data_IF_395643818529
#
_entry.id   IF_395643818529
#
_cell.length_a   1.000
_cell.length_b   1.000
_cell.length_c   1.000
_cell.angle_alpha   90.00
_cell.angle_beta   90.00
_cell.angle_gamma   90.00
#
_symmetry.space_group_name_H-M   'P 1'
#
loop_
_entity.id
_entity.type
_entity.pdbx_description
1 polymer ?
#
# COMPACT_ATOMS: atom_id res chain seq x y z
N UNK A 1 26.29 14.67 21.12
CA UNK A 1 24.73 14.30 20.57
C UNK A 1 24.23 13.37 20.09
N UNK A 2 23.19 12.35 20.30
CA UNK A 2 22.92 11.32 19.53
C UNK A 2 22.24 11.83 18.37
N UNK A 3 22.49 11.31 17.32
CA UNK A 3 22.32 11.55 15.82
C UNK A 3 20.92 11.46 15.52
N UNK A 4 19.54 12.99 15.40
CA UNK A 4 18.37 12.36 14.45
C UNK A 4 18.80 11.39 13.73
N UNK A 5 17.49 10.32 13.77
CA UNK A 5 17.78 9.63 12.71
C UNK A 5 17.09 9.68 11.57
N UNK A 6 17.75 9.61 10.47
CA UNK A 6 17.00 9.76 8.68
C UNK A 6 16.05 8.73 8.09
N UNK A 7 14.74 9.23 8.80
CA UNK A 7 14.14 8.25 8.41
C UNK A 7 13.54 8.79 6.71
N UNK A 8 12.86 7.57 6.32
CA UNK A 8 12.20 7.44 4.95
C UNK A 8 11.35 6.87 4.81
N UNK A 9 9.79 7.28 4.00
CA UNK A 9 8.29 6.44 3.90
C UNK A 9 8.55 6.31 2.40
N UNK A 10 7.96 4.53 2.42
CA UNK A 10 7.66 4.10 1.08
C UNK A 10 6.01 3.76 0.91
N UNK A 11 5.53 4.39 0.27
CA UNK A 11 3.90 4.46 -0.62
C UNK A 11 3.58 3.87 -1.58
N UNK A 12 2.66 3.00 -2.24
CA UNK A 12 2.60 2.21 -3.62
C UNK A 12 2.40 3.53 -4.77
N UNK A 13 1.27 4.29 -4.25
CA UNK A 13 1.27 5.34 -5.27
C UNK A 13 0.69 6.69 -4.51
N UNK A 14 0.74 7.29 -4.80
CA UNK A 14 0.32 8.80 -4.63
C UNK A 14 -0.40 9.33 -5.72
N UNK A 15 -1.57 8.98 -6.40
CA UNK A 15 -2.47 9.39 -7.78
C UNK A 15 -3.72 9.51 -7.22
N UNK A 16 -4.18 9.72 -5.74
CA UNK A 16 -5.85 9.94 -5.11
C UNK A 16 -5.43 9.77 -3.82
N UNK A 17 -6.03 10.78 -3.25
CA UNK A 17 -5.94 10.55 -1.47
C UNK A 17 -7.11 9.81 -0.75
N UNK A 18 -7.04 8.27 -0.70
CA UNK A 18 -7.55 7.31 -0.10
C UNK A 18 -7.32 7.30 1.46
N UNK A 19 -8.06 5.80 1.87
CA UNK A 19 -7.39 5.41 3.19
C UNK A 19 -6.05 5.17 3.53
N UNK A 20 -5.24 4.53 2.82
CA UNK A 20 -4.25 4.33 2.79
C UNK A 20 -3.30 5.36 2.59
N UNK A 21 -3.33 6.43 1.51
CA UNK A 21 -2.95 7.70 1.49
C UNK A 21 -2.53 8.73 2.58
N UNK A 22 -4.15 8.72 2.88
CA UNK A 22 -4.31 9.29 4.29
C UNK A 22 -3.40 8.50 5.05
N UNK A 23 -3.03 7.66 5.40
CA UNK A 23 -2.42 7.01 7.12
C UNK A 23 -0.88 7.13 6.45
N UNK A 24 -0.52 7.46 5.33
CA UNK A 24 1.03 7.64 4.60
C UNK A 24 1.19 9.21 5.18
N UNK A 25 -0.05 9.73 4.99
CA UNK A 25 0.21 11.46 5.08
C UNK A 25 0.39 11.49 6.80
N UNK A 26 -0.56 10.84 7.75
CA UNK A 26 -0.21 11.07 9.02
C UNK A 26 1.33 10.69 9.77
N UNK A 27 2.04 9.64 8.43
CA UNK A 27 2.85 9.21 8.85
C UNK A 27 4.39 10.26 8.63
N UNK A 28 3.66 11.15 7.68
CA UNK A 28 4.97 12.15 7.16
C UNK A 28 4.49 13.54 7.77
N UNK A 29 3.49 13.16 8.49
CA UNK A 29 3.59 14.39 9.48
C UNK A 29 3.88 14.68 10.57
N UNK A 30 3.95 13.42 11.12
CA UNK A 30 5.01 12.65 12.55
C UNK A 30 6.79 12.72 12.22
N UNK A 31 6.69 12.74 10.69
CA UNK A 31 8.15 12.46 10.44
C UNK A 31 8.17 14.00 9.48
N UNK A 32 8.28 14.98 9.43
CA UNK A 32 8.64 16.21 8.42
C UNK A 32 9.73 16.24 8.04
N UNK A 33 10.36 15.82 8.23
CA UNK A 33 11.94 15.71 7.91
C UNK A 33 12.31 14.41 6.60
N UNK A 34 10.83 13.10 6.50
CA UNK A 34 11.41 12.44 5.98
C UNK A 34 10.81 12.09 4.51
N UNK A 35 12.02 11.76 3.45
CA UNK A 35 11.13 11.84 2.04
C UNK A 35 10.72 10.99 1.87
N UNK A 36 9.61 10.88 0.85
CA UNK A 36 8.38 10.01 0.49
C UNK A 36 8.74 8.84 -0.96
N UNK A 37 8.91 7.97 -0.95
CA UNK A 37 9.02 6.86 -2.06
C UNK A 37 8.03 6.55 -2.21
N UNK A 38 7.72 6.44 -3.98
CA UNK A 38 6.08 5.81 -4.05
C UNK A 38 6.44 5.61 -5.75
N UNK A 39 5.38 5.01 -6.33
CA UNK A 39 5.76 4.16 -7.38
C UNK A 39 5.39 4.91 -8.52
N UNK A 40 4.35 5.85 -8.27
CA UNK A 40 3.97 7.00 -9.47
C UNK A 40 2.97 8.28 -8.39
N UNK A 41 3.34 9.24 -8.74
CA UNK A 41 2.95 10.36 -7.82
C UNK A 41 2.29 11.21 -8.80
N UNK A 42 0.91 11.93 -8.35
CA UNK A 42 -0.13 12.70 -9.19
C UNK A 42 -0.25 14.26 -8.24
N UNK A 43 0.93 15.12 -8.75
CA UNK A 43 0.59 16.51 -7.84
C UNK A 43 -0.43 17.06 -7.92
N UNK A 44 -1.42 17.00 -9.02
CA UNK A 44 -2.04 17.93 -9.02
C UNK A 44 -3.55 17.26 -7.90
N UNK A 45 -3.34 15.72 -7.75
CA UNK A 45 -4.42 15.37 -6.63
C UNK A 45 -3.47 15.58 -5.51
N UNK A 46 -2.41 15.02 -5.14
CA UNK A 46 -1.99 14.47 -3.77
C UNK A 46 -0.87 16.09 -3.15
N UNK A 47 -0.68 16.78 -4.18
CA UNK A 47 0.53 17.84 -3.77
C UNK A 47 0.38 18.67 -2.58
N UNK A 48 -0.74 19.37 -2.53
CA UNK A 48 -1.07 19.71 -1.36
C UNK A 48 -0.61 18.90 0.51
N UNK A 49 -0.89 17.32 -0.07
CA UNK A 49 -0.33 17.08 1.36
C UNK A 49 0.98 16.10 1.35
N UNK A 50 1.24 15.99 0.04
CA UNK A 50 3.15 15.60 -0.28
C UNK A 50 3.64 16.66 -1.00
N UNK A 51 4.19 17.54 -0.96
CA UNK A 51 4.74 18.57 -1.35
C UNK A 51 6.02 18.09 -2.53
N UNK A 52 6.22 17.95 -3.55
CA UNK A 52 6.87 17.12 -4.66
C UNK A 52 8.33 17.10 -4.49
N UNK A 53 8.83 18.42 -4.09
CA UNK A 53 9.99 18.54 -3.10
C UNK A 53 10.53 17.23 -2.33
N UNK A 54 9.31 16.96 -1.93
CA UNK A 54 9.55 15.54 -0.67
C UNK A 54 9.41 14.28 -0.99
N UNK A 55 8.89 14.21 -2.42
CA UNK A 55 8.79 12.67 -3.49
C UNK A 55 9.84 12.66 -4.03
N UNK A 56 9.89 11.33 -4.12
CA UNK A 56 10.77 10.88 -4.91
C UNK A 56 10.21 9.23 -5.40
N UNK A 57 9.69 9.42 -6.62
CA UNK A 57 9.15 8.44 -7.44
C UNK A 57 10.02 7.32 -7.82
N UNK A 58 9.60 6.10 -8.34
CA UNK A 58 10.06 5.28 -8.94
C UNK A 58 10.35 5.47 -11.02
N UNK A 59 10.78 4.44 -11.43
CA UNK A 59 11.09 5.08 -13.04
C UNK A 59 9.61 4.59 -13.70
N UNK A 60 8.93 4.03 -12.76
CA UNK A 60 7.06 3.86 -13.81
C UNK A 60 6.50 4.88 -13.49
N UNK A 61 7.30 5.69 -12.97
CA UNK A 61 7.12 7.62 -13.21
C UNK A 61 6.81 8.10 -14.98
N UNK A 62 8.18 7.58 -15.49
CA UNK A 62 8.61 7.84 -16.90
C UNK A 62 7.81 6.71 -17.94
N UNK A 63 6.88 6.17 -17.44
CA UNK A 63 5.75 5.34 -18.43
C UNK A 63 4.81 6.26 -19.10
N UNK A 64 4.18 6.16 -20.00
CA UNK A 64 3.02 7.05 -20.69
C UNK A 64 2.01 7.21 -19.92
N UNK A 65 1.11 8.16 -19.63
CA UNK A 65 -0.06 8.54 -19.17
C UNK A 65 -1.02 7.04 -19.23
N UNK A 66 -1.26 7.01 -20.53
CA UNK A 66 -2.31 5.88 -20.66
C UNK A 66 -1.92 4.92 -20.10
N UNK A 67 -0.83 3.96 -19.55
CA UNK A 67 0.02 2.75 -19.01
C UNK A 67 -0.12 3.05 -17.44
N UNK A 68 0.25 4.51 -17.24
CA UNK A 68 0.29 4.66 -15.58
C UNK A 68 -0.83 4.68 -15.44
N UNK A 69 -2.24 5.10 -15.92
CA UNK A 69 -3.70 4.64 -15.49
C UNK A 69 -4.34 3.72 -15.53
N UNK A 70 -3.35 2.50 -15.91
CA UNK A 70 -4.05 1.65 -15.52
C UNK A 70 -2.88 0.36 -14.97
N UNK A 71 -2.97 0.31 -13.50
CA UNK A 71 -2.33 -0.14 -12.77
C UNK A 71 -1.60 -2.32 -13.20
N UNK A 72 -3.01 -2.61 -13.86
CA UNK A 72 -3.14 -4.26 -14.61
C UNK A 72 -1.34 -4.15 -15.48
N UNK A 73 -1.54 -3.26 -16.34
CA UNK A 73 0.17 -3.52 -16.73
C UNK A 73 1.41 -3.15 -16.17
N UNK A 74 1.27 -2.39 -14.93
CA UNK A 74 2.38 -2.07 -13.93
C UNK A 74 2.78 -3.21 -13.36
N UNK A 75 1.73 -4.25 -13.05
CA UNK A 75 1.92 -5.20 -12.14
C UNK A 75 3.26 -6.06 -11.93
N UNK A 76 3.60 -6.75 -13.17
CA UNK A 76 4.88 -7.16 -13.32
C UNK A 76 6.29 -6.20 -13.19
N UNK A 77 5.86 -5.02 -13.06
CA UNK A 77 7.58 -4.36 -12.90
C UNK A 77 7.32 -4.02 -11.38
N UNK A 78 6.41 -4.00 -10.82
CA UNK A 78 6.22 -3.19 -9.29
C UNK A 78 7.49 -4.14 -8.17
N UNK A 79 7.69 -5.03 -8.35
CA UNK A 79 8.84 -5.91 -7.89
C UNK A 79 10.19 -5.12 -7.49
N UNK A 80 10.29 -4.83 -8.94
CA UNK A 80 11.70 -4.17 -9.60
C UNK A 80 11.71 -2.87 -9.69
N UNK A 81 10.72 -2.14 -9.47
CA UNK A 81 9.85 -0.69 -9.13
C UNK A 81 10.66 -0.70 -7.84
N UNK A 82 10.26 -1.04 -6.57
CA UNK A 82 10.39 -1.15 -5.15
C UNK A 82 12.08 -1.22 -5.02
N UNK A 83 12.22 -2.53 -5.43
CA UNK A 83 13.65 -2.55 -5.20
C UNK A 83 14.95 -2.12 -5.64
N UNK A 84 14.41 -0.86 -6.79
CA UNK A 84 15.55 0.10 -7.34
C UNK A 84 15.73 1.13 -6.55
N UNK A 85 14.81 2.20 -5.25
CA UNK A 85 14.86 2.95 -4.28
C UNK A 85 16.11 2.32 -3.72
N UNK A 86 17.14 3.29 -3.39
CA UNK A 86 18.16 3.19 -2.23
C UNK A 86 18.45 4.09 -1.18
N UNK A 87 18.53 3.30 -0.55
CA UNK A 87 18.48 3.67 1.01
C UNK A 87 19.20 3.78 2.09
N UNK A 88 20.71 3.99 1.21
CA UNK A 88 21.93 3.61 2.07
C UNK A 88 21.61 4.95 3.07
N UNK A 89 21.78 6.07 2.42
CA UNK A 89 21.72 7.40 3.30
C UNK A 89 20.52 7.31 4.57
N UNK A 90 19.83 6.46 5.26
CA UNK A 90 18.48 6.29 5.89
C UNK A 90 19.06 5.60 7.24
N UNK A 91 18.08 5.82 8.17
CA UNK A 91 18.55 5.15 9.23
C UNK A 91 17.30 4.05 9.46
N UNK A 92 15.78 4.97 9.18
CA UNK A 92 15.25 3.76 9.11
C UNK A 92 13.87 4.35 8.46
N UNK A 93 13.36 2.97 7.69
CA UNK A 93 12.83 3.16 6.23
C UNK A 93 11.22 2.72 6.63
N UNK A 94 10.33 3.22 7.08
CA UNK A 94 8.84 3.25 6.98
C UNK A 94 8.23 2.54 6.12
N UNK A 95 7.62 1.52 5.46
CA UNK A 95 6.91 0.98 4.32
C UNK A 95 4.72 1.76 4.62
N UNK A 96 4.54 1.79 4.12
CA UNK A 96 2.77 1.78 4.33
C UNK A 96 2.30 1.17 2.89
N UNK A 97 2.07 -0.14 3.68
CA UNK A 97 1.86 -1.00 2.43
C UNK A 97 0.34 -1.76 2.29
N UNK A 98 0.24 -1.79 1.28
CA UNK A 98 -1.40 -2.33 0.87
C UNK A 98 -0.99 -3.73 -0.50
N UNK A 99 0.33 -3.80 -0.90
CA UNK A 99 1.13 -4.86 -2.06
C UNK A 99 2.32 -5.00 -1.94
N UNK A 100 3.17 -3.93 -2.29
CA UNK A 100 4.73 -4.07 -3.00
C UNK A 100 5.71 -3.31 -2.05
N UNK A 101 5.26 -2.19 -1.64
CA UNK A 101 6.02 -1.08 -0.69
C UNK A 101 6.71 -1.91 0.26
N UNK A 102 6.61 -2.90 0.64
CA UNK A 102 7.01 -3.63 1.92
C UNK A 102 8.53 -4.24 1.41
N UNK A 103 8.48 -4.20 0.29
CA UNK A 103 9.76 -5.56 -0.67
C UNK A 103 10.92 -5.10 -0.99
N UNK A 104 11.33 -3.72 -0.99
CA UNK A 104 12.51 -2.97 -1.23
C UNK A 104 13.49 -3.70 -0.58
N UNK A 105 14.46 -3.08 -1.31
CA UNK A 105 15.85 -3.66 -0.38
C UNK A 105 16.68 -2.69 0.56
N UNK A 106 16.92 -2.99 1.61
CA UNK A 106 17.47 -2.31 2.39
C UNK A 106 19.12 -2.88 3.30
N UNK A 107 19.76 -1.72 3.43
CA UNK A 107 21.32 -2.02 3.88
C UNK A 107 21.14 -3.01 5.23
N UNK A 108 21.97 -3.54 6.12
CA UNK A 108 21.40 -4.29 6.97
C UNK A 108 21.62 -3.62 8.25
N UNK A 109 22.27 -1.62 8.14
CA UNK A 109 22.10 -0.70 9.20
C UNK A 109 21.04 -0.02 9.57
N UNK A 110 19.79 -0.47 8.56
CA UNK A 110 18.71 0.25 8.26
C UNK A 110 17.30 -0.87 8.98
N UNK A 111 16.73 -0.30 9.81
CA UNK A 111 15.46 -0.46 10.37
C UNK A 111 14.19 -0.49 9.14
N UNK A 112 13.45 -1.60 8.84
CA UNK A 112 12.60 -1.50 8.09
C UNK A 112 11.26 -1.93 9.05
N UNK A 113 10.38 -0.98 8.64
CA UNK A 113 8.61 -1.45 9.66
C UNK A 113 8.15 -1.38 8.47
N UNK A 114 7.05 -1.87 8.61
CA UNK A 114 6.00 -2.14 7.93
C UNK A 114 4.40 -1.90 8.65
N UNK A 115 4.03 -0.66 7.93
CA UNK A 115 2.55 -0.54 8.43
C UNK A 115 2.43 -1.15 7.02
N UNK A 116 0.64 -2.10 7.56
CA UNK A 116 0.76 -3.23 6.49
C UNK A 116 -1.04 -2.77 6.15
N UNK A 117 -1.78 -2.37 5.19
CA UNK A 117 -2.58 -1.87 5.03
C UNK A 117 -3.55 -3.64 5.26
N UNK A 118 -2.90 -4.37 3.97
CA UNK A 118 -3.55 -6.01 3.72
C UNK A 118 -2.14 -6.39 3.06
N UNK A 119 -1.83 -7.79 3.25
CA UNK A 119 -1.19 -8.61 1.83
C UNK A 119 -2.05 -8.30 0.70
N UNK A 120 -1.99 -8.16 -0.52
CA UNK A 120 -1.79 -8.21 -1.56
C UNK A 120 -2.95 -8.95 -1.67
N UNK A 121 -4.42 -8.85 -1.60
CA UNK A 121 -5.46 -9.60 -1.52
C UNK A 121 -5.52 -10.31 -2.59
N UNK A 122 -5.39 -9.79 -4.24
CA UNK A 122 -5.73 -10.52 -5.40
C UNK A 122 -4.52 -11.51 -5.55
N UNK A 123 -3.46 -11.59 -4.84
CA UNK A 123 -2.50 -12.78 -5.31
C UNK A 123 -3.41 -13.81 -3.91
N UNK A 124 -3.85 -13.41 -2.95
CA UNK A 124 -3.82 -14.25 -1.94
C UNK A 124 -5.81 -14.86 -1.69
N UNK A 125 -6.41 -14.52 -0.80
CA UNK A 125 -7.63 -14.54 -0.78
C UNK A 125 -8.62 -14.47 -1.63
N UNK A 126 -8.61 -13.32 -2.53
CA UNK A 126 -9.01 -12.89 -3.26
C UNK A 126 -8.67 -13.39 -5.10
N UNK A 127 -7.98 -14.45 -4.85
CA UNK A 127 -7.44 -14.84 -6.17
C UNK A 127 -8.49 -15.10 -7.36
N UNK A 128 -9.24 -16.38 -6.73
CA UNK A 128 -9.99 -17.06 -7.54
C UNK A 128 -11.25 -15.55 -8.23
N UNK A 129 -11.52 -15.09 -7.20
CA UNK A 129 -12.79 -14.29 -7.25
C UNK A 129 -12.19 -13.17 -8.01
N UNK A 130 -11.07 -12.48 -7.84
CA UNK A 130 -10.46 -11.54 -9.47
C UNK A 130 -10.33 -12.05 -10.67
N UNK A 131 -10.30 -13.54 -10.82
CA UNK A 131 -10.12 -14.46 -12.26
C UNK A 131 -11.33 -14.32 -12.45
N UNK A 132 -12.38 -14.42 -12.06
CA UNK A 132 -14.04 -14.78 -12.35
C UNK A 132 -14.60 -13.47 -12.42
N UNK A 133 -14.23 -12.21 -11.88
CA UNK A 133 -14.96 -10.89 -11.89
C UNK A 133 -14.09 -10.25 -13.47
N UNK A 134 -12.96 -10.62 -13.63
CA UNK A 134 -12.39 -10.27 -14.65
C UNK A 134 -12.44 -11.38 -16.16
N UNK A 135 -13.48 -12.52 -15.85
CA UNK A 135 -13.94 -12.98 -17.03
C UNK A 135 -12.54 -13.49 -17.57
N UNK A 136 -11.29 -13.68 -16.90
CA UNK A 136 -10.20 -14.37 -17.76
C UNK A 136 -10.58 -16.22 -17.81
N UNK A 137 -10.27 -16.65 -19.01
CA UNK A 137 -10.35 -17.75 -19.14
C UNK A 137 -9.34 -18.41 -19.87
N UNK A 138 -9.14 -19.55 -20.68
CA UNK A 138 -8.25 -19.80 -21.66
C UNK A 138 -6.86 -19.76 -21.17
N UNK A 139 -6.02 -19.84 -22.10
CA UNK A 139 -4.46 -19.88 -22.31
C UNK A 139 -4.23 -18.31 -20.95
N UNK A 140 -5.11 -17.27 -21.31
CA UNK A 140 -4.57 -16.12 -20.60
C UNK A 140 -4.50 -15.98 -19.29
N UNK A 141 -5.33 -17.14 -18.98
CA UNK A 141 -5.79 -17.91 -17.41
C UNK A 141 -4.71 -18.54 -17.23
N UNK A 142 -4.10 -19.52 -17.59
CA UNK A 142 -2.86 -19.96 -17.34
C UNK A 142 -1.43 -18.65 -17.07
N UNK A 143 -1.32 -18.30 -18.18
CA UNK A 143 -0.24 -17.16 -17.99
C UNK A 143 -0.16 -16.34 -16.76
N UNK A 144 -1.53 -15.59 -16.97
CA UNK A 144 -1.81 -14.65 -15.46
C UNK A 144 -1.57 -15.49 -13.79
N UNK A 145 -1.99 -16.92 -14.21
CA UNK A 145 -1.98 -17.69 -12.97
C UNK A 145 -0.33 -17.77 -12.22
N UNK A 146 0.33 -17.98 -13.64
CA UNK A 146 2.09 -17.96 -13.76
C UNK A 146 2.69 -16.93 -12.99
N UNK A 147 2.13 -15.59 -13.23
CA UNK A 147 2.56 -14.43 -13.02
C UNK A 147 2.15 -14.39 -11.52
N UNK A 148 0.54 -14.38 -11.22
CA UNK A 148 0.82 -14.18 -9.81
C UNK A 148 1.56 -15.21 -9.06
N UNK A 149 1.32 -16.49 -9.51
CA UNK A 149 2.71 -17.52 -8.68
C UNK A 149 3.77 -16.71 -8.39
N UNK A 150 3.99 -16.14 -9.47
CA UNK A 150 6.04 -15.43 -9.45
C UNK A 150 5.83 -14.33 -8.01
N UNK A 151 4.84 -13.76 -8.14
CA UNK A 151 4.32 -12.32 -7.19
C UNK A 151 3.92 -12.79 -6.10
N UNK A 152 3.54 -13.47 -5.83
CA UNK A 152 3.19 -15.10 -4.12
C UNK A 152 4.52 -14.85 -3.88
N UNK A 153 5.27 -15.67 -4.69
CA UNK A 153 6.57 -16.07 -3.75
C UNK A 153 7.53 -14.59 -3.40
N UNK A 154 7.88 -13.93 -4.39
CA UNK A 154 8.08 -12.64 -4.09
C UNK A 154 7.59 -11.47 -3.12
N UNK A 155 6.33 -11.74 -2.81
CA UNK A 155 5.52 -11.11 -2.18
C UNK A 155 5.80 -11.61 -0.40
N UNK A 156 6.17 -12.73 -0.82
CA UNK A 156 6.03 -14.14 0.72
C UNK A 156 7.78 -13.61 0.95
N UNK A 157 8.69 -14.18 -0.22
CA UNK A 157 10.09 -13.44 0.31
C UNK A 157 10.47 -12.12 0.63
N UNK A 158 10.26 -11.53 -0.04
CA UNK A 158 10.49 -10.05 -0.23
C UNK A 158 9.78 -9.08 1.90
N UNK A 159 8.80 -10.03 2.32
CA UNK A 159 8.32 -9.74 3.66
C UNK A 159 9.23 -10.27 5.20
N UNK A 160 9.83 -11.05 4.30
CA UNK A 160 11.41 -11.88 5.60
C UNK A 160 12.40 -10.70 5.74
N UNK A 161 12.03 -9.62 4.38
CA UNK A 161 13.16 -8.35 5.02
C UNK A 161 12.68 -7.40 6.06
N UNK A 162 11.11 -7.27 5.83
CA UNK A 162 10.83 -6.46 7.25
C UNK A 162 11.23 -6.86 9.06
N UNK A 163 11.95 -5.76 9.38
CA UNK A 163 12.44 -6.11 10.75
C UNK A 163 10.81 -6.07 11.40
N UNK A 164 10.00 -5.50 11.05
CA UNK A 164 8.45 -5.18 12.10
C UNK A 164 7.24 -4.81 11.29
N UNK A 165 6.37 -5.64 11.47
CA UNK A 165 4.76 -5.52 10.77
C UNK A 165 4.09 -4.59 11.57
N UNK A 166 3.57 -3.79 11.52
CA UNK A 166 2.47 -3.18 12.27
C UNK A 166 1.04 -3.71 11.29
N UNK A 167 0.26 -3.63 11.70
CA UNK A 167 -1.21 -4.71 11.12
C UNK A 167 -2.00 -3.38 11.14
N UNK A 168 -2.86 -2.97 10.39
CA UNK A 168 -4.12 -2.44 10.65
C UNK A 168 -5.15 -2.58 10.97
N UNK A 169 -5.33 -4.17 11.52
CA UNK A 169 -6.78 -4.58 12.15
C UNK A 169 -6.06 -5.65 12.72
N UNK A 170 -6.95 -6.51 14.01
CA UNK A 170 -6.90 -8.18 13.77
C UNK A 170 -7.01 -9.21 12.39
N UNK A 171 -7.81 -8.60 11.79
CA UNK A 171 -7.82 -9.18 10.24
C UNK A 171 -6.75 -9.11 9.34
N UNK A 172 -6.15 -8.26 9.47
CA UNK A 172 -4.52 -8.00 8.47
C UNK A 172 -3.55 -8.98 9.36
N UNK A 173 -3.72 -8.76 10.90
CA UNK A 173 -2.70 -9.24 11.36
C UNK A 173 -2.65 -10.68 11.20
N UNK A 174 -4.37 -11.34 11.16
CA UNK A 174 -4.27 -12.75 10.91
C UNK A 174 -3.89 -13.16 9.33
N UNK A 175 -4.03 -12.25 8.09
CA UNK A 175 -3.22 -12.35 6.91
C UNK A 175 -1.70 -12.47 7.46
N UNK A 176 -1.14 -11.34 7.81
CA UNK A 176 0.14 -11.38 7.66
C UNK A 176 0.80 -12.57 8.44
N UNK A 177 0.08 -13.18 9.68
CA UNK A 177 0.80 -14.65 10.17
C UNK A 177 0.53 -15.86 9.04
N UNK A 178 -0.95 -15.84 8.04
CA UNK A 178 -1.21 -16.82 7.10
C UNK A 178 -0.57 -16.73 5.93
N UNK A 179 -0.43 -15.23 5.20
CA UNK A 179 0.94 -15.34 4.39
C UNK A 179 1.92 -15.44 4.01
N UNK A 180 2.67 -14.65 5.25
CA UNK A 180 3.85 -14.08 5.62
C UNK A 180 4.28 -15.21 6.23
N UNK A 181 4.06 -15.57 7.29
CA UNK A 181 4.40 -16.27 8.35
C UNK A 181 5.42 -15.64 9.13
N UNK A 182 5.40 -14.67 9.62
CA UNK A 182 5.56 -13.41 10.38
C UNK A 182 4.51 -12.97 11.26
N UNK A 183 5.51 -12.36 12.44
CA UNK A 183 4.52 -12.39 13.63
C UNK A 183 4.30 -10.41 13.18
N UNK A 184 2.96 -9.75 13.87
CA UNK A 184 2.64 -8.40 13.82
C UNK A 184 1.95 -7.71 15.05
N UNK A 185 1.99 -6.52 14.97
CA UNK A 185 1.22 -6.24 16.29
C UNK A 185 -0.16 -4.73 15.63
N UNK A 186 -0.89 -5.10 16.31
CA UNK A 186 -1.92 -4.05 15.39
C UNK A 186 -2.06 -2.38 16.23
N UNK A 187 -2.22 -2.09 14.95
CA UNK A 187 -2.17 -0.25 15.03
C UNK A 187 -3.02 0.31 14.04
N UNK A 188 -4.14 0.55 14.95
CA UNK A 188 -5.06 1.18 13.82
C UNK A 188 -4.93 2.04 13.38
N UNK A 189 -5.50 2.46 12.07
CA UNK A 189 -5.21 3.33 11.20
C UNK A 189 -5.87 4.57 11.88
N UNK A 190 -5.16 5.68 11.71
CA UNK A 190 -5.81 7.22 12.36
C UNK A 190 -7.44 7.82 11.80
N UNK A 191 -7.57 8.25 12.62
CA UNK A 191 -9.04 8.91 12.20
C UNK A 191 -9.26 10.08 12.69
N UNK A 192 -9.19 11.14 11.88
CA UNK A 192 -9.40 12.79 12.07
C UNK A 192 -11.15 13.21 12.87
N UNK A 193 -11.07 12.81 13.65
CA UNK A 193 -12.27 12.93 14.76
C UNK A 193 -12.32 14.54 14.88
N UNK A 194 -11.58 15.55 14.90
CA UNK A 194 -11.76 16.84 14.58
C UNK A 194 -12.88 17.21 13.82
N UNK A 195 -12.76 16.64 12.42
CA UNK A 195 -14.05 16.89 11.45
C UNK A 195 -15.05 16.28 11.36
N UNK A 196 -15.13 15.28 12.42
CA UNK A 196 -16.51 14.48 12.72
C UNK A 196 -17.24 15.26 13.57
N UNK A 197 -18.87 15.80 13.14
CA UNK A 197 -19.91 16.23 14.11
C UNK A 197 -21.05 15.61 14.58
N UNK A 198 -21.06 14.91 15.78
CA UNK A 198 -21.87 14.07 15.94
C UNK A 198 -23.60 15.38 15.69
N UNK A 199 -24.85 14.43 14.87
CA UNK A 199 -25.15 15.29 14.21
C UNK A 199 -26.87 14.69 15.32
N UNK A 200 -27.58 15.55 15.75
CA UNK A 200 -28.53 15.34 17.13
C UNK A 200 -30.23 14.79 16.31
N UNK A 201 -30.31 14.67 15.03
CA UNK A 201 -31.54 14.30 14.61
C UNK A 201 -30.85 12.94 14.13
N UNK A 202 -32.34 12.06 13.74
CA UNK A 202 -32.28 10.64 13.74
C UNK A 202 -33.15 10.73 12.31
N UNK A 203 -32.77 10.41 10.93
CA UNK A 203 -33.62 10.38 10.18
C UNK A 203 -34.10 8.62 9.86
N UNK A 204 -34.85 8.52 9.32
CA UNK A 204 -34.95 6.86 8.89
C UNK A 204 -34.67 6.20 7.38
N UNK A 205 -32.94 6.21 7.53
CA UNK A 205 -32.81 5.66 6.44
C UNK A 205 -31.32 4.91 6.72
N UNK A 206 -30.41 4.16 5.92
CA UNK A 206 -29.62 2.99 6.11
C UNK A 206 -28.70 3.78 5.02
N UNK A 207 -27.13 4.28 6.11
CA UNK A 207 -26.46 5.09 5.09
C UNK A 207 -25.07 3.97 5.22
N UNK A 208 -24.26 4.12 3.85
CA UNK A 208 -23.85 3.36 3.05
C UNK A 208 -22.26 4.18 3.02
N UNK A 209 -21.26 3.95 3.61
CA UNK A 209 -20.18 5.33 3.13
C UNK A 209 -19.08 4.05 2.73
N UNK A 210 -18.85 4.64 1.09
CA UNK A 210 -17.69 3.34 0.97
C UNK A 210 -17.81 3.86 -0.88
N UNK A 211 -16.27 3.37 -1.02
CA UNK A 211 -16.15 3.92 -2.23
C UNK A 211 -16.41 2.66 -3.48
N UNK A 212 -17.23 3.25 -4.69
CA UNK A 212 -18.09 2.21 -5.46
C UNK A 212 -16.99 0.95 -6.27
N UNK A 213 -16.28 0.15 -5.56
CA UNK A 213 -16.31 -1.33 -6.29
C UNK A 213 -16.73 -2.17 -5.92
N UNK A 214 -16.52 -2.81 -6.97
CA UNK A 214 -16.97 -4.56 -7.35
C UNK A 214 -16.56 -5.23 -6.04
N UNK A 215 -15.54 -5.56 -5.28
CA UNK A 215 -15.30 -6.09 -3.84
C UNK A 215 -15.97 -5.66 -2.69
N UNK A 216 -16.67 -4.65 -2.92
CA UNK A 216 -17.01 -4.01 -1.71
C UNK A 216 -18.67 -4.66 -1.71
N UNK A 217 -19.27 -5.46 -2.61
CA UNK A 217 -20.46 -6.03 -2.91
C UNK A 217 -21.89 -4.69 -2.43
N UNK A 218 -21.75 -3.56 -3.08
CA UNK A 218 -22.65 -2.68 -2.03
C UNK A 218 -24.13 -2.88 -2.47
N UNK A 219 -24.27 -3.47 -3.57
CA UNK A 219 -24.93 -4.27 -4.13
C UNK A 219 -26.32 -5.31 -3.45
N UNK A 220 -25.35 -5.60 -2.29
CA UNK A 220 -25.97 -6.30 -1.20
C UNK A 220 -27.04 -5.72 -0.37
N UNK A 221 -26.73 -4.31 0.13
CA UNK A 221 -27.53 -3.35 0.82
C UNK A 221 -28.46 -2.96 0.49
N UNK A 222 -28.72 -2.99 -0.72
CA UNK A 222 -29.96 -2.18 -1.85
C UNK A 222 -30.83 -3.46 -1.74
#
# INVERSE_FOLDING_TARGET
>A
MPKTPRIAIVHEYLTRMGGAEKTAKVLADIFPAARVFTFLFDEEKCGKDFPAWRVETSRLQNFPKFIRNRPKFLLPFLPSAVEQFDFENYDIVISSSSAFAHGFISPLKNRHICYCHSPARFLWDYSYEYLRENKIGGIKKILLNSKLKNLRIWSRLSARRVDRFLANSATVQKRIQKYFRVESEVVHPPVEVSKIRLGMNHENYFLIVSQLANYKKIELAI
#
